data_IF_748172427494
#
_entry.id   IF_748172427494
#
_cell.length_a   1.000
_cell.length_b   1.000
_cell.length_c   1.000
_cell.angle_alpha   90.00
_cell.angle_beta   90.00
_cell.angle_gamma   90.00
#
_symmetry.space_group_name_H-M   'P 1'
#
loop_
_entity.id
_entity.type
_entity.pdbx_description
1 polymer ?
#
# COMPACT_ATOMS: atom_id res chain seq x y z
N UNK A 1 -9.52 42.69 -27.21
CA UNK A 1 -9.39 41.23 -27.59
C UNK A 1 -7.99 40.23 -26.74
N UNK A 2 -6.96 41.28 -26.94
CA UNK A 2 -5.83 40.45 -26.33
C UNK A 2 -6.29 40.43 -24.29
N UNK A 3 -6.74 41.91 -23.93
CA UNK A 3 -6.73 41.72 -22.47
C UNK A 3 -8.22 40.53 -22.28
N UNK A 4 -9.27 40.13 -22.43
CA UNK A 4 -9.67 39.15 -22.82
C UNK A 4 -9.27 37.71 -22.35
N UNK A 5 -7.96 38.18 -23.18
CA UNK A 5 -7.10 36.32 -23.74
C UNK A 5 -6.19 36.22 -22.17
N UNK A 6 -5.97 37.10 -21.68
CA UNK A 6 -5.10 37.65 -20.39
C UNK A 6 -6.03 37.28 -19.09
N UNK A 7 -6.69 37.85 -19.04
CA UNK A 7 -7.66 37.08 -18.07
C UNK A 7 -8.63 35.83 -18.42
N UNK A 8 -8.28 35.23 -19.14
CA UNK A 8 -8.79 33.96 -19.30
C UNK A 8 -7.49 33.03 -18.81
N UNK A 9 -6.42 33.54 -19.42
CA UNK A 9 -5.35 32.74 -19.04
C UNK A 9 -4.98 32.82 -17.44
N UNK A 10 -4.93 33.93 -16.93
CA UNK A 10 -5.07 34.07 -15.60
C UNK A 10 -5.80 33.27 -14.77
N UNK A 11 -7.34 33.23 -15.27
CA UNK A 11 -8.46 32.35 -14.65
C UNK A 11 -8.21 30.80 -14.56
N UNK A 12 -7.51 30.37 -15.71
CA UNK A 12 -6.84 29.18 -15.74
C UNK A 12 -5.83 28.40 -14.97
N UNK A 13 -4.57 29.70 -14.34
CA UNK A 13 -3.70 29.39 -13.48
C UNK A 13 -4.53 29.54 -11.91
N UNK A 14 -5.24 30.21 -11.78
CA UNK A 14 -5.86 30.17 -10.27
C UNK A 14 -6.10 28.82 -9.60
N UNK A 15 -6.92 27.98 -10.40
CA UNK A 15 -7.53 26.43 -10.20
C UNK A 15 -6.19 24.98 -9.77
N UNK A 16 -4.69 25.66 -9.97
CA UNK A 16 -3.08 24.87 -9.62
C UNK A 16 -3.38 24.56 -8.00
N UNK A 17 -4.01 25.41 -7.37
CA UNK A 17 -4.44 24.82 -5.77
C UNK A 17 -4.97 23.80 -5.32
N UNK A 18 -4.68 22.31 -5.68
CA UNK A 18 -4.88 21.23 -5.32
C UNK A 18 -3.84 20.22 -4.53
N UNK A 19 -3.26 20.88 -3.56
CA UNK A 19 -2.84 18.95 -2.86
C UNK A 19 -2.73 19.87 -1.63
N UNK A 20 -3.76 20.29 -0.88
CA UNK A 20 -3.94 20.77 0.45
C UNK A 20 -4.49 19.24 1.32
N UNK A 21 -3.74 18.46 2.02
CA UNK A 21 -3.97 17.62 3.18
C UNK A 21 -5.11 18.17 3.55
N UNK A 22 -6.44 16.56 3.84
CA UNK A 22 -7.77 16.99 4.87
C UNK A 22 -6.43 17.12 6.17
N UNK A 23 -7.78 18.19 7.10
CA UNK A 23 -7.65 18.02 8.18
C UNK A 23 -8.10 17.07 8.99
N UNK A 24 -7.79 15.99 9.99
CA UNK A 24 -8.32 14.85 9.93
C UNK A 24 -8.26 15.15 12.01
N UNK A 25 -8.99 15.45 12.74
CA UNK A 25 -8.83 15.60 14.40
C UNK A 25 -8.89 14.25 14.88
N UNK A 26 -8.45 13.97 15.80
CA UNK A 26 -8.42 12.68 16.64
C UNK A 26 -8.60 12.69 18.30
N UNK A 27 -9.73 12.88 18.64
CA UNK A 27 -9.87 12.49 20.26
C UNK A 27 -9.43 11.52 20.26
N UNK A 28 -8.35 11.44 21.84
CA UNK A 28 -7.60 10.48 22.16
C UNK A 28 -8.61 9.98 23.25
N UNK A 29 -9.52 10.73 24.08
CA UNK A 29 -10.03 10.55 25.31
C UNK A 29 -11.64 9.47 24.91
N UNK A 30 -12.10 9.80 23.37
CA UNK A 30 -13.29 9.26 22.94
C UNK A 30 -12.85 8.06 21.83
N UNK A 31 -12.09 8.13 21.26
CA UNK A 31 -10.99 7.30 20.10
C UNK A 31 -12.37 7.61 19.08
N UNK A 32 -12.38 8.54 18.22
CA UNK A 32 -12.82 9.14 17.15
C UNK A 32 -11.88 9.92 16.27
N UNK A 33 -12.77 9.77 15.27
CA UNK A 33 -12.06 10.96 14.40
C UNK A 33 -13.36 12.31 14.24
N UNK A 34 -12.64 13.50 13.76
CA UNK A 34 -13.71 14.49 13.95
C UNK A 34 -14.75 15.09 14.18
N UNK A 35 -15.00 14.42 15.59
CA UNK A 35 -16.05 14.29 16.48
C UNK A 35 -17.18 13.24 16.18
N UNK A 36 -16.61 12.07 15.51
CA UNK A 36 -17.87 10.66 14.93
C UNK A 36 -18.08 11.28 13.53
N UNK A 37 -17.69 12.18 13.04
CA UNK A 37 -17.55 12.54 11.71
C UNK A 37 -17.21 11.50 10.60
N UNK A 38 -16.60 11.55 9.38
CA UNK A 38 -16.72 10.72 8.20
C UNK A 38 -14.62 11.01 7.81
N UNK A 39 -14.16 10.27 7.62
CA UNK A 39 -12.83 10.22 7.02
C UNK A 39 -13.05 10.69 5.87
N UNK A 40 -12.30 11.71 5.39
CA UNK A 40 -11.76 12.21 3.85
C UNK A 40 -11.38 10.79 2.99
N UNK A 41 -12.20 11.00 1.61
CA UNK A 41 -12.16 10.00 1.14
C UNK A 41 -11.48 10.61 -0.38
N UNK A 42 -10.81 9.77 -0.96
CA UNK A 42 -10.30 10.30 -2.58
C UNK A 42 -8.71 11.42 -2.27
N UNK A 43 -8.51 11.67 -1.33
CA UNK A 43 -6.80 12.34 -0.61
C UNK A 43 -6.51 12.24 0.16
N UNK A 44 -5.56 12.78 0.41
CA UNK A 44 -4.22 12.29 1.46
C UNK A 44 -4.98 13.16 2.83
N UNK A 45 -4.59 12.96 3.88
CA UNK A 45 -4.79 13.84 5.28
C UNK A 45 -3.40 13.90 6.22
N UNK A 46 -4.00 14.69 7.29
CA UNK A 46 -3.37 14.90 8.13
C UNK A 46 -4.03 14.12 9.39
N UNK A 47 -3.67 13.59 10.41
CA UNK A 47 -3.97 13.13 11.70
C UNK A 47 -3.59 14.27 11.89
N UNK A 48 -4.37 15.22 12.99
CA UNK A 48 -3.93 16.08 14.67
C UNK A 48 -4.68 15.33 15.66
N UNK A 49 -3.71 15.30 16.36
CA UNK A 49 -4.21 15.05 17.58
C UNK A 49 -3.38 15.53 19.32
N UNK A 50 -4.44 15.57 20.24
CA UNK A 50 -3.21 15.55 21.48
C UNK A 50 -2.50 14.76 21.89
N UNK A 51 -1.79 14.73 22.48
CA UNK A 51 -0.39 13.82 23.03
C UNK A 51 0.19 14.12 24.32
N UNK A 52 0.65 13.53 25.55
CA UNK A 52 1.36 13.84 26.70
C UNK A 52 2.33 13.84 26.25
N UNK A 53 3.37 15.34 26.64
CA UNK A 53 4.99 15.65 26.70
C UNK A 53 5.40 14.49 26.57
N UNK A 54 5.12 13.36 27.48
CA UNK A 54 6.24 12.43 27.77
C UNK A 54 6.23 11.61 26.80
N UNK A 55 5.28 11.29 25.17
CA UNK A 55 4.82 11.06 24.26
C UNK A 55 6.15 10.87 23.46
N UNK A 56 6.79 10.06 22.81
CA UNK A 56 8.12 10.51 21.77
C UNK A 56 7.79 9.86 20.52
N UNK A 57 7.31 8.63 20.86
CA UNK A 57 6.65 8.19 18.95
C UNK A 57 5.38 7.83 19.06
N UNK A 58 4.64 8.42 17.74
CA UNK A 58 3.28 7.70 17.77
C UNK A 58 3.41 6.79 16.68
N UNK A 59 2.82 5.53 16.25
CA UNK A 59 2.74 4.56 15.21
C UNK A 59 1.09 4.70 15.05
N UNK A 60 0.88 4.58 13.67
CA UNK A 60 -0.58 4.93 12.83
C UNK A 60 -0.34 3.51 11.82
N UNK A 61 -1.10 2.72 12.14
CA UNK A 61 -1.39 1.52 10.62
C UNK A 61 -2.69 1.49 10.74
N UNK A 62 -3.45 1.80 9.62
CA UNK A 62 -4.41 1.86 8.39
C UNK A 62 -5.03 0.25 8.12
N UNK A 63 -5.69 -0.27 8.40
CA UNK A 63 -7.00 -1.48 8.05
C UNK A 63 -8.28 -1.43 7.18
N UNK A 64 -7.69 -2.72 6.46
CA UNK A 64 -9.62 -2.46 6.00
C UNK A 64 -10.31 -3.71 6.73
N UNK A 65 -10.73 -4.57 6.23
CA UNK A 65 -11.58 -5.92 6.51
C UNK A 65 -10.60 -6.90 7.55
N UNK A 66 -9.40 -7.38 6.67
CA UNK A 66 -8.35 -7.88 7.98
C UNK A 66 -7.40 -7.27 8.47
N UNK A 67 -7.44 -7.42 10.04
CA UNK A 67 -6.61 -6.66 10.84
C UNK A 67 -4.62 -7.48 10.67
N UNK A 68 -5.17 -8.42 10.20
CA UNK A 68 -3.70 -9.21 9.99
C UNK A 68 -2.92 -8.48 8.60
N UNK A 69 -3.37 -7.90 7.76
CA UNK A 69 -3.07 -7.31 6.76
C UNK A 69 -3.21 -5.45 6.67
N UNK A 70 -1.78 -4.96 7.27
CA UNK A 70 -2.06 -3.36 6.92
C UNK A 70 -2.15 -2.76 5.84
N UNK A 71 -2.63 -1.68 5.10
CA UNK A 71 -2.73 -1.08 4.38
C UNK A 71 -1.52 0.10 4.32
N UNK A 72 -1.91 0.46 5.06
CA UNK A 72 -0.87 1.68 5.34
C UNK A 72 0.01 1.76 6.86
N UNK A 73 1.10 2.13 6.84
CA UNK A 73 1.74 2.63 8.03
C UNK A 73 2.44 3.72 7.69
N UNK A 74 2.16 4.84 9.17
CA UNK A 74 3.27 5.85 9.47
C UNK A 74 3.61 5.94 10.58
N UNK A 75 4.48 6.62 10.63
CA UNK A 75 4.99 6.99 12.35
C UNK A 75 5.06 8.84 12.05
N UNK A 76 4.84 9.37 13.61
CA UNK A 76 5.32 10.51 14.05
C UNK A 76 6.67 10.64 15.17
N UNK A 77 7.58 10.88 14.93
CA UNK A 77 8.80 10.91 15.84
C UNK A 77 8.92 12.74 16.49
N UNK A 78 8.72 12.78 17.75
CA UNK A 78 8.95 13.80 18.87
C UNK A 78 10.44 14.59 18.19
N UNK A 79 10.88 16.03 17.93
CA UNK A 79 11.90 16.37 17.59
C UNK A 79 12.63 16.44 18.86
N UNK A 80 13.73 16.37 19.27
CA UNK A 80 14.49 16.94 19.97
C UNK A 80 14.17 18.38 20.74
N UNK A 81 14.10 18.66 22.16
CA UNK A 81 13.80 19.35 22.94
C UNK A 81 12.22 20.43 22.43
N UNK A 82 11.51 19.57 21.80
CA UNK A 82 10.12 19.70 21.68
C UNK A 82 9.22 19.27 22.40
N UNK A 83 8.35 20.40 23.43
CA UNK A 83 7.28 20.11 24.47
C UNK A 83 5.85 20.20 24.44
N UNK A 84 5.66 19.89 22.98
CA UNK A 84 4.49 20.37 22.27
C UNK A 84 3.32 19.16 22.48
N UNK A 85 2.32 19.35 23.06
CA UNK A 85 1.37 18.36 23.33
C UNK A 85 0.16 18.06 22.32
N UNK A 86 0.80 18.31 21.02
CA UNK A 86 -0.01 18.03 19.98
C UNK A 86 1.13 16.93 19.01
N UNK A 87 0.63 16.08 18.28
CA UNK A 87 1.08 15.79 16.76
C UNK A 87 0.28 15.94 15.51
N UNK A 88 1.06 16.28 14.82
CA UNK A 88 0.63 16.44 13.12
C UNK A 88 1.49 15.11 12.17
N UNK A 89 0.84 14.29 11.40
CA UNK A 89 1.33 13.14 11.09
C UNK A 89 0.63 12.77 9.97
N UNK A 90 1.23 13.35 8.34
CA UNK A 90 0.65 13.23 7.43
C UNK A 90 0.29 11.50 7.06
N UNK A 91 -0.98 11.12 6.26
CA UNK A 91 -0.96 9.78 5.89
C UNK A 91 -1.27 9.97 4.29
N UNK A 92 -0.43 9.83 3.57
CA UNK A 92 -0.22 9.37 2.18
C UNK A 92 -0.51 8.17 1.33
N UNK A 93 -2.08 8.26 1.73
CA UNK A 93 -2.55 7.25 1.78
C UNK A 93 -3.97 7.44 1.43
N UNK A 94 -4.72 7.72 -0.08
CA UNK A 94 -6.04 7.85 -0.37
C UNK A 94 -6.89 7.04 0.06
N UNK A 95 -7.89 7.35 1.09
CA UNK A 95 -8.78 6.05 1.80
C UNK A 95 -9.92 6.29 0.25
N UNK A 96 -10.44 5.08 0.10
CA UNK A 96 -11.37 4.71 -0.84
C UNK A 96 -12.77 5.34 -0.08
N UNK A 97 -13.79 5.93 -0.61
CA UNK A 97 -15.38 6.88 -0.18
C UNK A 97 -15.95 5.48 -0.08
N UNK A 98 -17.11 5.42 0.11
CA UNK A 98 -18.13 4.22 0.86
C UNK A 98 -17.29 2.94 0.96
N UNK A 99 -16.21 3.55 1.92
CA UNK A 99 -16.14 2.09 2.66
C UNK A 99 -15.21 2.65 4.08
N UNK A 100 -15.42 1.77 4.52
CA UNK A 100 -14.82 1.72 6.15
C UNK A 100 -13.50 1.24 6.57
N UNK A 101 -12.67 1.87 7.22
CA UNK A 101 -11.60 1.74 8.09
C UNK A 101 -11.04 1.34 9.30
N UNK A 102 -10.01 0.57 9.12
CA UNK A 102 -9.81 0.41 10.97
C UNK A 102 -8.61 0.87 11.24
N UNK A 103 -8.21 1.98 12.14
CA UNK A 103 -7.28 2.31 12.76
C UNK A 103 -6.38 1.84 13.65
N UNK A 104 -5.56 1.80 14.39
CA UNK A 104 -4.31 1.18 15.28
C UNK A 104 -3.39 2.04 15.32
N UNK A 105 -3.80 3.09 16.67
CA UNK A 105 -2.64 4.24 16.75
C UNK A 105 -2.08 3.59 18.58
N UNK A 106 -0.80 3.06 18.32
CA UNK A 106 -0.10 3.19 19.61
C UNK A 106 0.98 3.94 19.98
N UNK A 107 1.15 4.42 21.16
CA UNK A 107 1.75 5.34 21.77
C UNK A 107 3.33 4.92 22.72
N UNK A 108 3.95 5.91 22.34
CA UNK A 108 5.47 5.24 23.02
C UNK A 108 6.01 6.54 23.90
N UNK A 109 6.39 6.31 25.21
CA UNK A 109 7.32 7.08 26.09
C UNK A 109 8.63 6.39 26.14
N UNK A 110 9.96 6.81 26.41
CA UNK A 110 10.86 7.05 27.15
C UNK A 110 10.91 5.38 28.07
N UNK A 111 11.16 4.70 27.89
CA UNK A 111 11.73 3.74 29.20
C UNK A 111 12.39 3.85 29.84
N UNK A 112 12.03 3.74 30.89
CA UNK A 112 12.64 3.57 32.38
C UNK A 112 13.72 2.98 32.40
N UNK A 113 14.78 3.17 33.18
CA UNK A 113 15.77 2.49 33.54
C UNK A 113 15.29 0.75 33.83
N UNK A 114 14.21 1.27 35.10
CA UNK A 114 13.57 -0.15 35.42
C UNK A 114 13.34 -1.25 34.29
N UNK A 115 12.65 -0.47 33.51
CA UNK A 115 12.11 -1.32 32.23
C UNK A 115 13.10 -1.97 31.42
N UNK A 116 14.05 -1.38 30.90
CA UNK A 116 15.37 -1.73 29.82
C UNK A 116 15.87 -3.00 31.00
N UNK A 117 16.23 -2.67 31.95
CA UNK A 117 16.74 -3.57 32.91
C UNK A 117 16.33 -4.75 33.06
N UNK A 118 14.76 -5.01 33.50
CA UNK A 118 13.89 -5.89 33.38
C UNK A 118 13.74 -6.75 31.67
N UNK A 119 13.39 -6.32 30.51
CA UNK A 119 13.61 -6.78 29.43
C UNK A 119 15.03 -7.11 29.22
N UNK A 120 15.76 -6.63 29.45
CA UNK A 120 17.69 -7.23 29.46
C UNK A 120 17.40 -8.32 29.99
N UNK A 121 16.81 -8.31 31.63
CA UNK A 121 16.96 -10.00 32.40
C UNK A 121 15.95 -10.91 32.02
N UNK A 122 14.86 -10.48 31.05
CA UNK A 122 14.04 -11.69 30.83
C UNK A 122 14.77 -11.75 29.30
N UNK A 123 15.52 -11.10 28.33
CA UNK A 123 15.73 -11.69 27.39
C UNK A 123 17.30 -12.92 27.68
N UNK A 124 17.75 -12.11 28.68
CA UNK A 124 19.41 -13.17 29.07
C UNK A 124 18.54 -14.31 29.42
N UNK A 125 17.81 -14.41 30.54
CA UNK A 125 17.59 -15.55 30.77
C UNK A 125 16.81 -16.67 29.58
N UNK A 126 16.31 -15.50 28.98
CA UNK A 126 15.10 -16.53 27.66
C UNK A 126 16.64 -17.09 26.63
N UNK A 127 17.59 -16.42 26.19
CA UNK A 127 18.72 -16.62 25.68
C UNK A 127 19.29 -17.37 26.08
N UNK A 128 19.64 -18.05 27.62
CA UNK A 128 20.75 -18.66 28.22
C UNK A 128 19.48 -19.78 28.17
N UNK A 129 18.65 -19.96 28.62
CA UNK A 129 17.41 -21.35 28.66
C UNK A 129 17.60 -22.17 27.33
N UNK A 130 17.64 -21.07 26.09
CA UNK A 130 17.62 -21.62 24.75
C UNK A 130 18.66 -22.13 24.62
N UNK A 131 20.31 -21.55 24.76
CA UNK A 131 21.43 -22.13 24.33
C UNK A 131 21.56 -23.24 25.10
N UNK A 132 21.08 -23.27 26.41
CA UNK A 132 21.57 -24.35 26.86
C UNK A 132 20.88 -26.00 26.41
N UNK A 133 19.45 -25.52 25.93
CA UNK A 133 18.85 -26.97 24.97
C UNK A 133 18.97 -26.83 24.09
N UNK A 134 19.60 -26.14 23.01
CA UNK A 134 19.98 -26.70 21.41
C UNK A 134 21.45 -27.42 21.59
N UNK A 135 21.97 -28.28 22.46
CA UNK A 135 22.99 -29.25 22.31
C UNK A 135 22.39 -30.80 22.79
N UNK A 136 22.53 -31.59 22.18
CA UNK A 136 21.84 -33.09 22.75
C UNK A 136 23.70 -33.57 22.67
N UNK A 137 24.09 -33.80 24.41
CA UNK A 137 25.33 -34.73 24.50
C UNK A 137 25.02 -36.21 24.30
N UNK A 138 26.04 -37.19 23.55
CA UNK A 138 25.97 -38.56 24.09
C UNK A 138 27.64 -38.45 24.25
N UNK A 139 28.16 -40.01 24.48
CA UNK A 139 29.18 -40.28 25.02
C UNK A 139 30.55 -40.28 24.20
N UNK A 140 29.92 -39.89 22.89
CA UNK A 140 31.11 -39.47 21.76
C UNK A 140 30.82 -38.00 20.99
N UNK A 141 29.59 -37.80 20.95
CA UNK A 141 29.70 -36.25 19.74
C UNK A 141 28.58 -35.42 20.89
N UNK A 142 28.78 -34.04 20.64
CA UNK A 142 28.15 -33.10 20.71
C UNK A 142 27.26 -32.80 19.48
N UNK A 143 26.17 -33.07 19.24
CA UNK A 143 24.94 -32.71 18.12
C UNK A 143 24.18 -31.28 18.70
N UNK A 144 24.63 -30.20 17.33
CA UNK A 144 23.11 -29.29 17.69
C UNK A 144 21.48 -29.95 17.40
N UNK A 145 20.81 -29.62 18.58
CA UNK A 145 19.46 -30.25 18.90
C UNK A 145 18.75 -29.81 16.86
N UNK A 146 18.99 -28.77 16.46
CA UNK A 146 18.61 -28.38 15.45
C UNK A 146 19.58 -27.88 14.21
N UNK A 147 19.15 -27.71 12.89
CA UNK A 147 20.24 -26.72 12.31
C UNK A 147 20.33 -25.31 12.59
N UNK A 148 21.63 -25.22 12.35
CA UNK A 148 22.38 -23.78 12.88
C UNK A 148 21.03 -22.63 11.89
N UNK A 149 20.34 -22.59 11.22
CA UNK A 149 19.35 -21.68 10.69
C UNK A 149 18.28 -21.68 11.24
N UNK A 150 18.09 -22.74 11.84
CA UNK A 150 16.78 -23.23 12.65
C UNK A 150 16.80 -22.21 14.37
N UNK A 151 18.20 -22.31 14.86
CA UNK A 151 18.57 -21.72 16.05
C UNK A 151 18.45 -20.60 16.10
N UNK A 152 19.36 -19.82 14.60
CA UNK A 152 18.88 -18.42 14.52
C UNK A 152 17.92 -17.42 14.32
N UNK A 153 16.92 -18.76 13.66
CA UNK A 153 15.68 -17.74 13.31
C UNK A 153 14.72 -18.08 14.79
N UNK A 154 15.15 -19.26 15.67
CA UNK A 154 14.65 -19.04 16.98
C UNK A 154 14.87 -18.20 18.03
N UNK A 155 16.36 -17.43 17.78
CA UNK A 155 16.78 -16.64 18.71
C UNK A 155 16.62 -15.40 18.08
N UNK A 156 16.01 -14.97 16.89
CA UNK A 156 15.64 -13.95 16.16
C UNK A 156 13.96 -13.50 16.95
N UNK A 157 13.48 -14.97 17.19
CA UNK A 157 12.21 -14.97 17.20
C UNK A 157 11.95 -14.53 18.83
N UNK A 158 12.91 -15.09 18.98
CA UNK A 158 12.52 -14.56 20.99
C UNK A 158 13.01 -13.41 21.05
N UNK A 159 13.88 -12.28 20.65
CA UNK A 159 14.13 -11.15 20.45
C UNK A 159 13.28 -10.19 19.95
N UNK A 160 12.57 -10.59 18.54
CA UNK A 160 11.27 -10.24 18.24
C UNK A 160 10.05 -9.84 18.90
N UNK A 161 9.94 -11.28 19.79
CA UNK A 161 8.69 -10.99 20.84
C UNK A 161 8.91 -10.32 21.88
N UNK A 162 10.12 -10.59 22.56
CA UNK A 162 10.48 -10.11 23.80
C UNK A 162 10.07 -8.31 23.37
N UNK A 163 10.97 -7.95 22.65
CA UNK A 163 10.86 -6.39 22.09
C UNK A 163 9.49 -5.61 21.45
N UNK A 164 8.60 -6.85 21.44
CA UNK A 164 7.18 -6.65 20.41
C UNK A 164 6.58 -5.02 20.95
N UNK A 165 6.87 -5.11 21.91
CA UNK A 165 6.10 -3.67 22.67
C UNK A 165 7.10 -2.43 22.86
N UNK A 166 8.05 -2.71 22.16
CA UNK A 166 9.89 -1.30 22.38
C UNK A 166 9.83 -1.04 21.01
N UNK A 167 10.34 0.27 20.90
CA UNK A 167 10.63 0.78 19.79
C UNK A 167 12.16 1.79 20.00
N UNK A 168 12.97 1.72 18.83
CA UNK A 168 14.29 2.71 18.65
C UNK A 168 13.66 4.26 18.48
N UNK A 169 13.94 5.14 19.50
CA UNK A 169 13.72 6.14 19.10
C UNK A 169 14.53 6.98 17.87
N UNK A 170 15.83 6.32 17.66
CA UNK A 170 16.40 6.32 16.44
C UNK A 170 16.15 6.03 15.24
N UNK A 171 14.84 4.60 14.59
CA UNK A 171 14.84 3.84 13.89
C UNK A 171 16.03 2.93 13.89
N UNK A 172 16.67 2.19 14.94
CA UNK A 172 17.38 1.10 14.92
C UNK A 172 16.70 0.35 15.55
N UNK A 173 16.35 -0.05 14.04
CA UNK A 173 15.24 -1.83 14.86
C UNK A 173 16.11 -3.06 14.72
N UNK A 174 15.83 -4.26 14.93
CA UNK A 174 16.54 -5.54 15.27
C UNK A 174 16.01 -5.87 14.06
N UNK A 175 17.61 -6.61 12.79
CA UNK A 175 17.54 -6.91 11.44
C UNK A 175 17.87 -8.23 11.53
N UNK A 176 18.21 -9.11 12.96
CA UNK A 176 18.50 -10.39 13.00
C UNK A 176 20.13 -9.91 14.00
N UNK A 177 20.32 -11.41 14.43
CA UNK A 177 21.67 -11.67 14.86
C UNK A 177 22.76 -11.40 13.85
N UNK A 178 23.73 -11.30 13.95
CA UNK A 178 24.99 -11.14 13.15
C UNK A 178 25.48 -12.85 12.79
N UNK A 179 25.82 -12.57 11.93
CA UNK A 179 26.80 -13.95 10.66
C UNK A 179 27.73 -14.17 12.31
N UNK A 180 28.46 -13.31 12.91
CA UNK A 180 29.29 -13.82 14.04
C UNK A 180 28.65 -14.99 14.93
N UNK A 181 27.69 -14.54 15.54
CA UNK A 181 26.57 -15.77 15.95
C UNK A 181 26.52 -17.14 15.89
N UNK A 182 26.08 -16.78 14.16
CA UNK A 182 25.88 -17.77 13.37
C UNK A 182 27.02 -18.53 13.20
N UNK A 183 28.21 -17.58 12.87
CA UNK A 183 29.48 -18.83 12.58
C UNK A 183 30.19 -19.76 13.89
N UNK A 184 29.61 -18.65 14.62
CA UNK A 184 30.12 -19.67 16.38
C UNK A 184 29.05 -20.82 16.60
N UNK A 185 27.97 -20.39 16.66
CA UNK A 185 27.17 -21.77 16.37
C UNK A 185 27.41 -22.86 15.78
N UNK A 186 27.87 -22.86 14.20
CA UNK A 186 28.36 -23.65 13.46
C UNK A 186 29.47 -24.55 13.77
N UNK A 187 30.69 -23.69 14.11
CA UNK A 187 31.96 -24.01 15.36
C UNK A 187 31.03 -25.27 16.40
N UNK A 188 30.16 -25.20 16.81
CA UNK A 188 29.67 -25.95 18.05
C UNK A 188 29.43 -27.14 17.54
N UNK A 189 29.24 -26.88 15.79
CA UNK A 189 28.60 -28.84 15.36
C UNK A 189 29.84 -29.28 14.96
N UNK A 190 30.93 -28.85 14.33
CA UNK A 190 32.36 -29.10 14.15
C UNK A 190 33.16 -29.70 15.26
N UNK A 191 32.90 -29.41 16.45
CA UNK A 191 33.47 -29.64 17.85
C UNK A 191 34.00 -30.96 17.79
N UNK A 192 35.20 -31.20 17.84
CA UNK A 192 36.07 -32.31 18.29
C UNK A 192 36.55 -32.53 19.49
N UNK A 193 35.55 -33.33 20.46
CA UNK A 193 35.74 -33.57 22.11
C UNK A 193 37.10 -34.32 22.53
N UNK A 194 37.27 -35.01 21.35
CA UNK A 194 38.39 -36.54 21.59
C UNK A 194 39.65 -35.46 21.92
N UNK A 195 40.13 -33.96 21.95
CA UNK A 195 40.88 -33.53 22.44
C UNK A 195 40.44 -32.58 23.07
N UNK A 196 39.86 -32.65 24.20
CA UNK A 196 39.12 -31.80 24.80
C UNK A 196 39.98 -31.01 25.80
N UNK A 197 40.82 -32.37 26.44
CA UNK A 197 41.80 -32.22 27.72
C UNK A 197 42.98 -31.02 26.96
N UNK A 198 43.27 -31.08 25.92
CA UNK A 198 44.58 -29.87 25.45
C UNK A 198 44.05 -28.66 25.41
N UNK A 199 42.78 -27.87 25.25
CA UNK A 199 41.79 -26.58 25.70
C UNK A 199 41.68 -26.37 26.63
N UNK A 200 41.33 -27.31 28.07
CA UNK A 200 41.16 -26.75 29.44
C UNK A 200 42.32 -27.16 30.32
N UNK A 201 43.24 -28.01 29.90
CA UNK A 201 45.07 -27.63 30.56
C UNK A 201 44.92 -28.80 31.08
N UNK A 202 43.99 -29.90 30.98
CA UNK A 202 44.47 -31.06 32.16
C UNK A 202 44.94 -32.58 31.48
N UNK A 203 45.49 -33.22 32.70
CA UNK A 203 46.46 -34.20 31.68
C UNK A 203 45.64 -35.33 31.26
N UNK A 204 46.56 -35.98 30.31
CA UNK A 204 45.36 -36.97 29.55
C UNK A 204 44.81 -38.11 30.59
N UNK A 205 45.36 -38.01 31.49
CA UNK A 205 44.62 -39.40 32.18
C UNK A 205 43.62 -38.84 33.90
N UNK A 206 43.46 -37.34 33.57
CA UNK A 206 42.01 -37.24 34.83
C UNK A 206 41.03 -36.79 34.34
N UNK A 207 40.61 -37.49 34.37
CA UNK A 207 38.68 -37.30 34.39
C UNK A 207 38.29 -37.04 32.86
N UNK A 208 38.48 -37.50 31.91
CA UNK A 208 38.15 -37.05 30.41
C UNK A 208 36.97 -36.87 30.27
N UNK A 209 35.62 -37.09 31.03
CA UNK A 209 34.43 -36.49 30.99
C UNK A 209 34.11 -35.26 31.31
N UNK A 210 34.95 -35.06 32.69
CA UNK A 210 35.06 -33.34 32.83
C UNK A 210 35.72 -32.54 32.05
N UNK A 211 37.04 -32.76 31.06
CA UNK A 211 37.44 -32.11 30.49
C UNK A 211 36.69 -31.77 28.85
N UNK A 212 35.86 -32.61 28.59
CA UNK A 212 34.46 -32.56 27.76
C UNK A 212 33.49 -31.60 27.86
N UNK A 213 32.59 -31.80 29.69
CA UNK A 213 31.76 -31.14 29.90
C UNK A 213 32.22 -29.97 30.41
N UNK A 214 33.30 -29.74 30.48
CA UNK A 214 33.96 -28.30 30.75
C UNK A 214 34.21 -27.03 28.97
N UNK A 215 34.73 -27.93 28.21
CA UNK A 215 34.60 -27.86 26.69
C UNK A 215 33.72 -27.05 26.64
N UNK A 216 32.27 -27.97 26.35
CA UNK A 216 30.98 -27.27 26.06
C UNK A 216 30.63 -26.48 26.64
N UNK A 217 30.77 -26.52 27.83
CA UNK A 217 30.66 -25.20 28.85
C UNK A 217 31.15 -23.72 28.42
N UNK A 218 32.11 -24.03 28.22
CA UNK A 218 32.89 -23.02 27.60
C UNK A 218 32.32 -22.39 26.17
N UNK A 219 32.05 -23.08 25.33
CA UNK A 219 32.03 -22.81 24.15
C UNK A 219 30.52 -21.97 24.20
N UNK A 220 29.49 -22.43 25.34
CA UNK A 220 28.14 -22.44 25.00
C UNK A 220 28.54 -20.82 25.69
N UNK A 221 28.77 -20.85 26.83
CA UNK A 221 28.63 -19.50 27.67
C UNK A 221 29.55 -18.43 26.78
N UNK A 222 30.22 -18.98 25.33
CA UNK A 222 30.62 -17.72 24.87
C UNK A 222 29.71 -17.63 23.63
N UNK A 223 28.99 -18.14 23.42
CA UNK A 223 27.35 -18.12 22.87
C UNK A 223 26.70 -17.34 23.60
N UNK A 224 26.53 -17.81 24.42
CA UNK A 224 25.41 -16.55 25.30
C UNK A 224 26.10 -15.23 25.67
N UNK A 225 27.33 -15.03 25.59
CA UNK A 225 27.94 -13.98 25.82
C UNK A 225 27.79 -12.82 24.78
N UNK A 226 27.96 -13.28 23.98
CA UNK A 226 27.71 -13.01 22.05
C UNK A 226 26.69 -12.40 22.02
N UNK A 227 25.88 -13.37 22.07
CA UNK A 227 23.95 -12.74 21.87
C UNK A 227 23.64 -11.84 22.92
N UNK A 228 23.93 -12.16 24.59
CA UNK A 228 23.57 -10.65 24.92
C UNK A 228 24.49 -9.16 24.73
N UNK A 229 25.52 -9.51 24.44
CA UNK A 229 26.12 -8.51 24.18
C UNK A 229 25.43 -8.23 22.68
N UNK A 230 25.01 -8.43 21.54
CA UNK A 230 24.33 -7.84 20.80
C UNK A 230 23.12 -7.43 20.85
N UNK A 231 22.35 -8.26 21.48
CA UNK A 231 21.15 -7.76 22.25
C UNK A 231 21.00 -6.66 23.18
N UNK A 232 22.37 -6.56 24.09
CA UNK A 232 22.06 -5.46 24.65
C UNK A 232 22.44 -3.93 24.09
N UNK A 233 23.05 -3.73 22.90
CA UNK A 233 22.51 -2.84 21.63
C UNK A 233 21.96 -2.14 21.51
N UNK A 234 21.21 -2.86 21.53
CA UNK A 234 19.24 -2.24 21.04
C UNK A 234 18.72 -2.36 21.94
N UNK A 235 18.57 -2.80 23.27
CA UNK A 235 17.91 -2.10 24.62
C UNK A 235 18.64 -0.61 25.29
N UNK A 236 20.06 -0.26 25.07
CA UNK A 236 20.61 0.28 25.44
C UNK A 236 20.32 1.66 24.52
N UNK A 237 19.90 1.68 23.58
CA UNK A 237 19.93 2.90 22.62
C UNK A 237 18.17 3.68 22.93
N UNK A 238 18.37 4.41 23.22
CA UNK A 238 16.75 5.02 23.52
C UNK A 238 15.62 4.57 23.28
N UNK A 239 15.75 3.39 23.90
CA UNK A 239 14.46 3.00 23.85
C UNK A 239 13.06 3.30 24.63
N UNK A 240 12.01 3.10 23.62
CA UNK A 240 10.61 3.66 23.70
C UNK A 240 9.93 2.33 24.33
N UNK A 241 9.09 2.65 25.71
CA UNK A 241 8.15 1.75 25.73
C UNK A 241 6.48 1.54 25.34
N UNK A 242 5.80 0.97 24.97
CA UNK A 242 4.40 1.57 24.20
C UNK A 242 3.01 1.44 25.71
N UNK A 243 3.04 2.33 26.20
CA UNK A 243 2.40 2.86 27.11
C UNK A 243 0.42 3.07 26.47
N UNK A 244 0.41 3.31 25.74
CA UNK A 244 -0.94 2.84 25.19
C UNK A 244 -1.46 2.30 23.96
N UNK A 245 -2.54 2.44 23.64
CA UNK A 245 -2.83 1.36 22.17
C UNK A 245 -4.50 1.65 22.13
N UNK A 246 -4.59 2.86 21.06
CA UNK A 246 -6.08 3.14 20.52
C UNK A 246 -5.92 2.22 19.34
N UNK A 247 -7.79 1.07 19.59
CA UNK A 247 -8.36 0.49 17.76
C UNK A 247 -9.88 1.42 17.82
N UNK A 248 -9.63 1.67 16.95
CA UNK A 248 -10.87 1.96 16.34
C UNK A 248 -11.04 1.65 14.76
N UNK A 249 -12.36 0.68 15.01
CA UNK A 249 -12.99 -0.14 14.30
C UNK A 249 -13.86 0.53 13.14
N UNK A 250 -14.17 0.12 12.35
CA UNK A 250 -15.00 0.37 11.07
C UNK A 250 -15.35 1.53 11.06
N UNK A 251 -14.56 2.78 11.00
CA UNK A 251 -14.59 4.13 10.30
C UNK A 251 -15.55 4.42 8.95
N UNK A 252 -16.52 5.22 8.78
CA UNK A 252 -16.42 5.16 7.88
C UNK A 252 -15.83 6.62 7.04
N UNK A 253 -16.01 6.41 5.62
CA UNK A 253 -15.23 7.72 4.44
C UNK A 253 -16.57 8.16 4.47
N UNK A 254 -15.78 9.73 3.55
CA UNK A 254 -17.07 10.51 3.05
C UNK A 254 -17.56 9.23 1.60
N UNK A 255 -18.90 10.06 1.76
CA UNK A 255 -20.02 9.18 0.72
C UNK A 255 -18.97 9.76 -0.77
N UNK A 256 -18.56 9.30 -1.50
CA UNK A 256 -18.40 10.21 -3.09
C UNK A 256 -19.74 9.28 -4.21
N UNK A 257 -19.68 10.23 -4.71
CA UNK A 257 -20.83 10.68 -5.33
C UNK A 257 -21.21 9.48 -6.27
N UNK A 258 -22.02 8.35 -6.70
CA UNK A 258 -21.94 7.56 -8.19
C UNK A 258 -22.28 8.86 -9.27
N UNK A 259 -21.08 9.91 -10.03
CA UNK A 259 -21.62 10.15 -11.52
C UNK A 259 -21.52 9.47 -12.33
N UNK A 260 -22.62 9.48 -13.62
CA UNK A 260 -22.81 8.97 -14.46
C UNK A 260 -22.43 10.04 -15.73
N UNK A 261 -20.98 9.36 -15.91
CA UNK A 261 -20.43 10.43 -16.95
C UNK A 261 -20.95 10.04 -18.44
N UNK A 262 -21.58 11.26 -19.17
CA UNK A 262 -22.11 11.54 -20.31
C UNK A 262 -20.99 12.21 -21.34
N UNK A 263 -21.14 11.26 -22.68
CA UNK A 263 -20.50 11.78 -23.70
C UNK A 263 -21.05 12.71 -24.53
N UNK A 264 -20.93 14.07 -25.21
CA UNK A 264 -21.15 13.98 -26.12
C UNK A 264 -19.67 14.82 -27.43
N UNK A 265 -19.84 14.53 -28.61
CA UNK A 265 -18.94 14.44 -29.31
C UNK A 265 -19.38 14.43 -30.89
N UNK A 266 -18.03 14.67 -31.66
CA UNK A 266 -18.50 14.74 -33.19
C UNK A 266 -17.34 13.66 -33.66
N UNK A 267 -17.60 12.69 -34.52
CA UNK A 267 -16.74 11.48 -35.21
C UNK A 267 -16.26 11.27 -36.52
N UNK A 268 -15.52 10.76 -36.69
CA UNK A 268 -15.18 10.72 -38.34
C UNK A 268 -15.26 8.94 -38.03
N UNK A 269 -15.92 8.50 -39.20
CA UNK A 269 -16.12 6.76 -39.50
C UNK A 269 -15.62 6.76 -40.76
N UNK A 270 -14.70 5.78 -40.56
CA UNK A 270 -13.34 5.32 -41.76
C UNK A 270 -14.16 4.50 -42.77
N UNK A 271 -14.56 4.58 -43.99
CA UNK A 271 -15.61 3.96 -44.82
C UNK A 271 -14.51 3.24 -45.48
N UNK A 272 -13.11 3.86 -46.67
CA UNK A 272 -12.59 3.07 -47.22
C UNK A 272 -11.36 4.34 -47.72
N UNK A 273 -10.29 3.53 -48.35
CA UNK A 273 -8.87 4.26 -48.72
C UNK A 273 -7.83 4.20 -48.04
N UNK A 274 -6.98 5.16 -48.74
CA UNK A 274 -5.21 5.05 -48.51
C UNK A 274 -4.85 6.28 -47.76
N UNK A 275 -4.07 6.81 -47.32
CA UNK A 275 -3.39 8.00 -46.82
C UNK A 275 -3.53 9.31 -47.85
N UNK A 276 -3.52 8.99 -49.11
CA UNK A 276 -3.89 10.19 -50.22
C UNK A 276 -5.58 10.37 -50.61
N UNK A 277 -6.31 9.48 -50.50
CA UNK A 277 -7.66 9.28 -50.82
C UNK A 277 -8.53 8.64 -49.87
N UNK A 278 -8.41 9.40 -48.62
CA UNK A 278 -9.68 8.85 -47.52
C UNK A 278 -10.84 9.25 -47.56
N UNK A 279 -11.65 8.43 -47.64
CA UNK A 279 -13.07 8.40 -47.44
C UNK A 279 -13.58 8.11 -46.47
N UNK A 280 -14.38 9.35 -45.60
CA UNK A 280 -14.99 9.12 -43.84
C UNK A 280 -16.50 9.74 -43.83
N UNK A 281 -17.29 9.46 -43.07
CA UNK A 281 -18.69 9.64 -43.01
C UNK A 281 -18.63 10.24 -41.39
N UNK A 282 -18.67 11.56 -41.02
CA UNK A 282 -18.99 12.08 -39.89
C UNK A 282 -20.82 12.00 -39.29
N UNK A 283 -20.11 11.44 -37.85
CA UNK A 283 -21.96 12.37 -37.51
C UNK A 283 -21.26 12.61 -35.93
N UNK A 284 -22.49 13.44 -35.54
CA UNK A 284 -22.51 13.44 -33.94
C UNK A 284 -22.82 12.52 -32.91
N UNK A 285 -22.49 12.02 -32.06
CA UNK A 285 -22.44 11.44 -31.09
C UNK A 285 -22.73 11.74 -29.80
N UNK A 286 -23.47 11.04 -29.06
CA UNK A 286 -23.83 10.88 -27.44
C UNK A 286 -23.62 9.61 -26.49
N UNK A 287 -23.21 9.38 -25.46
CA UNK A 287 -23.16 7.86 -24.93
C UNK A 287 -22.87 8.17 -23.33
N UNK A 288 -22.51 7.02 -22.80
CA UNK A 288 -21.87 7.07 -21.42
C UNK A 288 -20.24 6.45 -21.45
N UNK A 289 -19.76 7.03 -20.91
CA UNK A 289 -18.25 6.77 -20.14
C UNK A 289 -18.29 6.37 -19.22
N UNK A 290 -17.53 5.04 -19.02
CA UNK A 290 -17.18 3.89 -17.91
C UNK A 290 -15.57 3.95 -17.74
N UNK A 291 -15.29 5.45 -16.57
CA UNK A 291 -13.91 5.31 -16.73
C UNK A 291 -13.14 3.46 -16.08
N UNK A 292 -12.05 3.01 -17.11
CA UNK A 292 -11.02 2.05 -16.41
C UNK A 292 -10.47 2.54 -15.11
N UNK A 293 -10.50 3.83 -14.33
CA UNK A 293 -9.53 3.94 -13.08
C UNK A 293 -9.82 5.04 -12.95
N UNK A 294 -9.45 5.09 -11.57
CA UNK A 294 -9.52 6.35 -10.24
C UNK A 294 -8.59 7.02 -10.60
N UNK A 295 -8.25 8.52 -10.44
CA UNK A 295 -7.07 8.88 -10.35
C UNK A 295 -5.78 8.87 -9.46
N UNK A 296 -6.83 8.52 -8.17
CA UNK A 296 -5.87 8.31 -6.93
C UNK A 296 -5.37 7.20 -6.75
N UNK A 297 -6.10 6.22 -7.72
CA UNK A 297 -5.78 4.45 -7.02
C UNK A 297 -5.03 4.10 -8.51
N UNK A 298 -5.33 4.42 -9.59
CA UNK A 298 -4.39 3.95 -11.07
C UNK A 298 -3.57 4.76 -11.74
N UNK A 299 -2.79 3.90 -12.69
CA UNK A 299 -1.56 4.86 -13.11
C UNK A 299 -2.32 6.09 -14.00
N UNK A 300 -1.29 7.08 -14.56
CA UNK A 300 -1.92 8.34 -15.24
C UNK A 300 -2.89 7.83 -16.56
N UNK A 301 -1.95 6.60 -17.38
CA UNK A 301 -2.86 5.77 -18.61
C UNK A 301 -4.41 5.59 -17.52
N UNK A 302 -4.56 4.61 -16.58
CA UNK A 302 -5.68 3.78 -16.31
C UNK A 302 -6.57 5.13 -16.45
N UNK A 303 -6.35 5.97 -15.61
CA UNK A 303 -6.92 6.96 -14.95
C UNK A 303 -7.57 7.74 -15.88
N UNK A 304 -6.92 8.50 -16.88
CA UNK A 304 -7.42 9.22 -18.26
C UNK A 304 -8.41 8.29 -18.87
N UNK A 305 -8.02 7.10 -19.20
CA UNK A 305 -8.88 5.39 -20.00
C UNK A 305 -10.30 5.53 -19.52
N UNK A 306 -11.03 5.75 -20.48
CA UNK A 306 -12.55 5.55 -20.13
C UNK A 306 -13.14 3.91 -21.75
N UNK A 307 -14.39 3.32 -21.44
CA UNK A 307 -14.81 2.75 -21.97
C UNK A 307 -16.26 3.13 -22.25
N UNK A 308 -16.18 3.83 -23.76
CA UNK A 308 -17.43 5.04 -24.38
C UNK A 308 -18.49 3.70 -25.04
N UNK A 309 -19.32 3.96 -24.86
CA UNK A 309 -20.53 2.90 -25.09
C UNK A 309 -22.31 4.34 -25.83
N UNK A 310 -22.16 3.95 -27.02
CA UNK A 310 -23.19 4.93 -27.34
C UNK A 310 -24.37 4.96 -28.82
N UNK A 311 -24.49 5.97 -28.84
CA UNK A 311 -25.25 6.17 -30.67
C UNK A 311 -24.90 7.05 -31.25
N UNK A 312 -24.52 7.66 -32.47
CA UNK A 312 -24.44 8.39 -33.23
C UNK A 312 -25.95 8.89 -33.44
N UNK A 313 -26.23 10.42 -32.94
CA UNK A 313 -27.51 11.09 -32.89
C UNK A 313 -27.73 11.02 -34.53
N UNK A 314 -27.46 11.17 -35.87
CA UNK A 314 -27.81 10.71 -37.08
C UNK A 314 -27.40 9.83 -37.88
N UNK A 315 -28.20 9.64 -38.70
CA UNK A 315 -27.59 8.90 -39.99
C UNK A 315 -26.60 9.01 -40.27
N UNK A 316 -25.20 8.49 -41.24
CA UNK A 316 -24.07 8.56 -41.26
C UNK A 316 -24.64 8.58 -43.33
N UNK A 317 -24.47 9.81 -44.01
CA UNK A 317 -24.40 9.38 -45.61
C UNK A 317 -22.34 9.77 -45.72
N UNK A 318 -22.49 8.39 -46.50
CA UNK A 318 -20.72 8.22 -47.08
C UNK A 318 -20.86 8.29 -48.33
N UNK A 319 -19.49 9.09 -48.48
CA UNK A 319 -18.83 9.29 -50.05
C UNK A 319 -19.70 8.37 -51.37
N UNK A 320 -20.62 7.68 -51.37
CA UNK A 320 -20.93 6.60 -51.85
C UNK A 320 -22.85 6.97 -52.40
N UNK A 321 -23.04 8.09 -51.49
CA UNK A 321 -24.58 8.35 -51.29
C UNK A 321 -25.67 7.02 -50.85
N UNK A 322 -24.92 6.43 -50.10
CA UNK A 322 -25.32 5.60 -49.28
C UNK A 322 -25.34 6.22 -47.83
N UNK A 323 -26.72 5.69 -47.31
CA UNK A 323 -27.10 6.03 -45.94
C UNK A 323 -26.77 4.69 -45.13
N UNK A 324 -26.14 4.63 -44.34
CA UNK A 324 -26.10 3.82 -42.94
C UNK A 324 -26.67 4.40 -42.28
N UNK A 325 -27.52 3.64 -41.39
CA UNK A 325 -28.90 3.61 -40.49
C UNK A 325 -27.69 2.19 -39.43
N UNK A 326 -28.87 2.10 -38.38
CA UNK A 326 -28.35 1.01 -36.99
C UNK A 326 -29.48 -0.31 -36.75
N UNK A 327 -29.23 -1.14 -36.00
CA UNK A 327 -30.16 -2.42 -36.30
C UNK A 327 -30.53 -2.34 -35.22
N UNK A 328 -30.59 -1.04 -34.14
CA UNK A 328 -31.90 -1.51 -33.25
C UNK A 328 -33.01 -0.33 -32.53
N UNK A 329 -31.96 1.12 -33.47
CA UNK A 329 -32.84 2.16 -32.39
C UNK A 329 -32.90 2.95 -34.24
N UNK A 330 -32.67 2.65 -35.34
CA UNK A 330 -32.82 3.78 -36.70
C UNK A 330 -31.54 3.96 -36.75
N UNK A 331 -30.24 4.16 -35.68
CA UNK A 331 -29.65 5.47 -35.34
C UNK A 331 -27.55 4.05 -35.43
N UNK A 332 -26.72 4.39 -35.66
CA UNK A 332 -25.66 3.32 -35.31
C UNK A 332 -24.72 3.38 -33.98
N UNK A 333 -24.50 1.77 -33.56
CA UNK A 333 -24.22 2.07 -32.23
C UNK A 333 -22.35 2.57 -32.27
N UNK A 334 -22.28 2.57 -31.23
CA UNK A 334 -20.55 2.58 -30.71
C UNK A 334 -20.01 2.26 -29.88
N UNK A 335 -19.25 1.47 -29.39
CA UNK A 335 -18.22 1.26 -28.56
C UNK A 335 -16.96 1.80 -28.72
N UNK A 336 -16.18 2.17 -27.67
CA UNK A 336 -14.93 3.07 -27.47
C UNK A 336 -14.29 3.65 -26.93
N UNK A 337 -12.86 3.57 -27.07
CA UNK A 337 -11.74 3.60 -25.80
C UNK A 337 -11.64 5.44 -26.06
N UNK A 338 -11.92 5.85 -24.77
CA UNK A 338 -11.93 7.43 -24.48
C UNK A 338 -10.62 7.44 -23.78
N UNK A 339 -9.31 8.63 -24.32
CA UNK A 339 -8.50 9.02 -23.94
C UNK A 339 -8.85 10.53 -23.24
N UNK A 340 -8.71 10.69 -22.09
CA UNK A 340 -9.26 11.95 -21.29
C UNK A 340 -7.53 12.90 -21.85
N UNK A 341 -7.55 14.14 -22.59
CA UNK A 341 -6.68 14.80 -22.95
C UNK A 341 -6.90 16.25 -22.43
N UNK A 342 -7.96 16.82 -21.92
CA UNK A 342 -8.05 18.11 -21.15
C UNK A 342 -9.43 17.24 -20.20
N UNK A 343 -9.83 18.35 -18.74
CA UNK A 343 -10.21 17.67 -17.86
C UNK A 343 -11.78 17.52 -18.50
N UNK A 344 -12.21 17.97 -19.70
CA UNK A 344 -13.58 18.17 -20.30
C UNK A 344 -13.11 17.58 -21.76
N UNK A 345 -12.44 17.14 -22.53
CA UNK A 345 -11.93 17.06 -23.45
C UNK A 345 -11.51 15.49 -23.66
N UNK A 346 -11.98 14.46 -24.35
CA UNK A 346 -11.59 13.20 -24.42
C UNK A 346 -11.54 13.14 -26.48
N UNK A 347 -10.82 11.96 -26.73
CA UNK A 347 -10.53 11.76 -27.80
C UNK A 347 -10.97 10.07 -28.04
N UNK A 348 -11.82 9.59 -28.27
CA UNK A 348 -12.19 8.52 -28.64
C UNK A 348 -12.48 7.64 -29.84
N UNK A 349 -11.25 6.58 -29.69
CA UNK A 349 -10.95 5.30 -30.67
C UNK A 349 -12.05 3.76 -30.52
N UNK A 350 -12.45 3.52 -31.56
CA UNK A 350 -13.53 2.42 -31.29
C UNK A 350 -13.86 2.02 -32.61
N UNK A 351 -14.80 1.07 -32.06
CA UNK A 351 -15.97 0.57 -33.82
C UNK A 351 -17.17 0.93 -33.71
N UNK A 352 -17.88 1.41 -34.85
CA UNK A 352 -19.56 1.66 -34.80
C UNK A 352 -19.80 0.38 -36.08
N UNK A 353 -20.99 -0.07 -35.17
CA UNK A 353 -21.96 -0.71 -36.01
C UNK A 353 -23.13 -0.22 -37.09
N UNK A 354 -22.86 -0.63 -38.10
CA UNK A 354 -23.71 0.16 -39.04
C UNK A 354 -24.37 -0.80 -39.62
N UNK A 355 -25.77 0.03 -40.48
CA UNK A 355 -26.84 -1.21 -41.37
C UNK A 355 -26.71 -0.61 -42.43
N UNK A 356 -26.93 -1.17 -43.82
CA UNK A 356 -26.92 -0.19 -44.87
C UNK A 356 -28.54 -0.52 -44.95
N UNK A 357 -29.25 0.58 -45.36
CA UNK A 357 -30.75 1.13 -45.73
C UNK A 357 -31.04 0.50 -47.11
N UNK A 358 -31.89 0.01 -47.01
CA UNK A 358 -32.07 -0.90 -48.45
C UNK A 358 -34.05 0.38 -48.94
N UNK A 359 -34.13 0.38 -50.35
CA UNK A 359 -35.33 1.28 -50.53
C UNK A 359 -36.59 0.86 -50.07
N UNK A 360 -36.70 -0.09 -48.81
CA UNK A 360 -37.94 -0.58 -48.75
C UNK A 360 -38.19 -0.61 -46.85
N UNK A 361 -37.18 -0.32 -46.32
CA UNK A 361 -37.07 0.22 -44.47
C UNK A 361 -35.60 -0.58 -44.19
N UNK A 362 -35.58 -0.82 -43.01
CA UNK A 362 -34.55 -1.11 -42.29
C UNK A 362 -34.25 -2.87 -42.50
N UNK A 363 -33.78 -3.47 -43.17
CA UNK A 363 -33.35 -4.78 -43.43
C UNK A 363 -33.27 -5.66 -42.33
N UNK A 364 -34.23 -6.55 -42.09
CA UNK A 364 -34.61 -7.71 -41.06
C UNK A 364 -33.22 -8.75 -41.09
N UNK A 365 -32.79 -8.56 -42.70
CA UNK A 365 -31.84 -9.60 -42.36
C UNK A 365 -30.41 -9.06 -41.64
N UNK A 366 -29.93 -9.67 -40.49
CA UNK A 366 -28.47 -9.65 -40.08
C UNK A 366 -26.95 -9.27 -41.18
N UNK A 367 -27.48 -9.93 -42.63
CA UNK A 367 -26.21 -9.79 -43.30
C UNK A 367 -25.64 -8.37 -44.03
N UNK A 368 -26.13 -7.25 -43.40
CA UNK A 368 -25.93 -6.05 -43.92
C UNK A 368 -25.37 -5.23 -42.77
N UNK A 369 -24.59 -5.85 -41.99
CA UNK A 369 -24.23 -5.05 -40.71
C UNK A 369 -22.80 -5.14 -40.89
N UNK A 370 -22.12 -3.83 -40.42
CA UNK A 370 -20.79 -3.64 -40.85
C UNK A 370 -20.34 -2.85 -39.76
N UNK A 371 -18.63 -3.53 -39.32
CA UNK A 371 -18.51 -2.91 -38.47
C UNK A 371 -17.25 -2.03 -38.64
N UNK A 372 -17.52 -0.60 -38.85
CA UNK A 372 -16.16 0.28 -39.02
C UNK A 372 -14.99 1.10 -38.20
N UNK A 373 -14.21 1.31 -37.90
CA UNK A 373 -13.29 2.05 -37.02
C UNK A 373 -13.79 3.59 -37.30
N UNK A 374 -13.64 4.14 -36.63
CA UNK A 374 -14.24 5.30 -35.60
C UNK A 374 -13.16 6.20 -34.93
N UNK A 375 -12.93 7.32 -35.07
CA UNK A 375 -12.27 8.58 -34.37
C UNK A 375 -12.84 9.84 -34.22
N UNK A 376 -13.32 10.32 -32.68
CA UNK A 376 -14.13 11.64 -32.75
C UNK A 376 -13.00 12.23 -30.95
N UNK A 377 -13.65 13.30 -31.33
CA UNK A 377 -13.73 14.04 -30.07
C UNK A 377 -15.18 14.49 -29.40
N UNK A 378 -15.00 14.17 -28.05
CA UNK A 378 -15.87 14.41 -26.91
C UNK A 378 -15.58 15.14 -25.69
N UNK A 379 -16.83 16.13 -25.19
CA UNK A 379 -16.51 16.56 -24.04
C UNK A 379 -17.50 15.82 -22.93
N UNK A 380 -16.98 15.11 -22.18
CA UNK A 380 -17.77 14.60 -21.32
C UNK A 380 -18.48 15.50 -20.04
N UNK A 381 -19.61 15.42 -19.38
CA UNK A 381 -20.12 15.66 -18.28
C UNK A 381 -20.73 14.82 -17.42
N UNK A 382 -19.94 14.82 -16.12
CA UNK A 382 -20.53 14.01 -14.78
C UNK A 382 -22.21 14.44 -14.56
N UNK A 383 -23.15 13.59 -15.03
CA UNK A 383 -24.07 13.59 -14.71
C UNK A 383 -24.60 12.99 -13.58
N UNK A 384 -25.52 13.75 -12.55
CA UNK A 384 -25.53 12.81 -10.95
C UNK A 384 -27.03 12.17 -11.42
N UNK A 385 -26.83 10.94 -11.67
CA UNK A 385 -28.01 9.86 -11.87
C UNK A 385 -27.81 9.84 -10.10
N UNK A 386 -29.30 9.56 -9.45
CA UNK A 386 -29.50 9.45 -8.34
C UNK A 386 -30.30 8.31 -8.48
N UNK A 387 -29.18 7.00 -8.49
CA UNK A 387 -29.76 5.65 -8.74
C UNK A 387 -29.67 5.01 -7.15
N UNK A 388 -31.12 4.85 -6.85
CA UNK A 388 -31.02 4.90 -5.46
C UNK A 388 -30.30 3.45 -5.20
N UNK A 389 -29.81 3.09 -4.00
CA UNK A 389 -29.23 2.30 -3.43
C UNK A 389 -28.49 0.89 -3.63
#
# INVERSE_FOLDING_TARGET
>A
MKKIIYTFFIAVIANISFAQYAPVNFDFEKSWFNEGGTLPAEQYFIINSQVSSATQLVEVTIYKSDPNKPLYFSNWTRSFGNTSQSFSMPVNFPLRGNSDYSFQINYFINSTDYEKSEVSRILNERFEAYVDQMVEVNNKHIRLRDNYKVIMSDLNEIMNVSMRNYRSRTGFDFEGFSSIVENKIKQLEDLKLKRAFLFVGKSEDQEKVDAKSELLKMQLDAIKQLINSEAAQYINVNLLSQFDKKEITDYPTEKTMRTLPVNIGYAGIYESGNLKNLSYGTAPFAGMSFPLGKKQFSSLFWSNTSLSIGVMLTKITMSSDTEYSGALFGVPLYAALGYKVLNVLRINAGFTLLQKENNNGVDENFNSIYLRPFLGASFEFNVWAGLSK
#
